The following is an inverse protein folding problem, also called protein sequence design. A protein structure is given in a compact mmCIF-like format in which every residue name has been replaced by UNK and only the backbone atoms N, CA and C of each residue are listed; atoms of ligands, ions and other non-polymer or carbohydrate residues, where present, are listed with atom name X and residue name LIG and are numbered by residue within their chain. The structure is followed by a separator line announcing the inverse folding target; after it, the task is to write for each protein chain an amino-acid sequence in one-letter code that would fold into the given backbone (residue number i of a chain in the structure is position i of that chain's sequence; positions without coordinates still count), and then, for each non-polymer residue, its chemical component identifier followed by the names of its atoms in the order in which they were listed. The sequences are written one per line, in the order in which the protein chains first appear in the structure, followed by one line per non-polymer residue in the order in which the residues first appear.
data_IF_308389073817
#
_entry.id   IF_308389073817
#
_cell.length_a   1.000
_cell.length_b   1.000
_cell.length_c   1.000
_cell.angle_alpha   90.00
_cell.angle_beta   90.00
_cell.angle_gamma   90.00
#
_symmetry.space_group_name_H-M   'P 1'
#
loop_
_entity.id
_entity.type
_entity.pdbx_description
1 polymer ?
#
# COMPACT_ATOMS: atom_id res chain seq x y z
N UNK A 1 53.54 -16.21 77.27
CA UNK A 1 52.43 -17.18 76.39
C UNK A 1 51.19 -15.97 75.93
N UNK A 2 51.29 -16.03 75.18
CA UNK A 2 49.97 -15.26 74.25
C UNK A 2 49.80 -15.34 72.66
N UNK A 3 48.93 -16.78 72.26
CA UNK A 3 48.67 -17.03 70.97
C UNK A 3 47.51 -15.76 70.32
N UNK A 4 47.69 -15.20 70.05
CA UNK A 4 46.39 -14.76 68.81
C UNK A 4 46.83 -15.35 66.92
N UNK A 5 45.79 -15.64 67.04
CA UNK A 5 45.29 -16.32 65.76
C UNK A 5 44.22 -15.31 64.80
N UNK A 6 44.73 -15.09 63.21
CA UNK A 6 44.51 -14.52 62.82
C UNK A 6 43.64 -15.10 61.56
N UNK A 7 42.01 -15.45 61.70
CA UNK A 7 41.60 -16.47 60.48
C UNK A 7 41.63 -15.14 59.69
N UNK A 8 42.43 -15.84 58.22
CA UNK A 8 41.67 -15.07 57.28
C UNK A 8 40.56 -15.29 56.70
N UNK A 9 39.95 -14.47 56.21
CA UNK A 9 38.56 -14.30 55.71
C UNK A 9 38.29 -14.88 54.14
N UNK A 10 37.77 -16.07 53.90
CA UNK A 10 37.43 -16.61 52.84
C UNK A 10 35.76 -15.47 52.62
N UNK A 11 35.58 -14.35 51.77
CA UNK A 11 34.69 -14.04 51.38
C UNK A 11 34.66 -13.03 49.99
N UNK A 12 35.74 -13.24 49.55
CA UNK A 12 35.74 -12.78 48.56
C UNK A 12 35.04 -12.96 47.08
N UNK A 13 34.83 -14.53 46.92
CA UNK A 13 34.38 -15.07 45.52
C UNK A 13 33.02 -15.44 44.79
N UNK A 14 32.29 -14.61 45.98
CA UNK A 14 30.68 -14.86 45.59
C UNK A 14 30.13 -13.59 45.09
N UNK A 15 30.88 -12.22 45.30
CA UNK A 15 30.48 -11.10 44.69
C UNK A 15 29.79 -10.93 42.83
N UNK A 16 30.89 -11.67 42.50
CA UNK A 16 31.53 -11.43 41.28
C UNK A 16 30.51 -12.39 40.27
N UNK A 17 29.83 -13.24 40.86
CA UNK A 17 29.13 -14.16 39.99
C UNK A 17 27.39 -13.57 40.06
N UNK A 18 27.32 -12.92 40.46
CA UNK A 18 25.54 -11.89 40.82
C UNK A 18 25.69 -10.53 40.12
N UNK A 19 26.95 -10.41 40.07
CA UNK A 19 26.48 -9.05 39.03
C UNK A 19 26.38 -9.24 37.48
N UNK A 20 27.36 -10.37 37.29
CA UNK A 20 26.53 -11.19 35.86
C UNK A 20 25.83 -11.45 35.20
N UNK A 21 24.66 -11.87 36.16
CA UNK A 21 23.41 -12.67 36.02
C UNK A 21 22.42 -11.54 35.83
N UNK A 22 22.77 -10.11 36.82
CA UNK A 22 22.25 -9.00 36.08
C UNK A 22 21.75 -8.38 34.81
N UNK A 23 23.29 -8.07 34.34
CA UNK A 23 23.87 -8.00 32.93
C UNK A 23 23.12 -8.85 31.80
N UNK A 24 22.81 -9.63 32.30
CA UNK A 24 22.53 -10.47 31.11
C UNK A 24 20.35 -10.38 31.09
N UNK A 25 20.58 -10.47 32.24
CA UNK A 25 18.55 -10.68 32.17
C UNK A 25 18.61 -8.51 31.90
N UNK A 26 18.75 -7.83 32.08
CA UNK A 26 19.49 -6.39 32.10
C UNK A 26 19.15 -6.58 30.19
N UNK A 27 19.58 -6.82 29.27
CA UNK A 27 19.58 -6.78 27.89
C UNK A 27 18.39 -7.78 27.31
N UNK A 28 17.61 -8.53 28.00
CA UNK A 28 16.82 -8.79 27.15
C UNK A 28 15.43 -8.06 27.22
N UNK A 29 15.59 -7.51 28.20
CA UNK A 29 14.17 -6.21 28.64
C UNK A 29 14.03 -5.03 27.69
N UNK A 30 15.62 -4.40 27.13
CA UNK A 30 15.58 -3.29 26.16
C UNK A 30 15.33 -3.80 24.51
N UNK A 31 15.33 -4.47 24.29
CA UNK A 31 15.18 -5.25 22.62
C UNK A 31 13.73 -5.07 22.17
N UNK A 32 12.72 -5.35 23.63
CA UNK A 32 11.09 -5.13 22.82
C UNK A 32 10.45 -3.75 22.92
N UNK A 33 11.19 -2.94 23.41
CA UNK A 33 10.12 -1.22 23.87
C UNK A 33 10.56 -0.56 22.40
N UNK A 34 11.38 -0.88 21.40
CA UNK A 34 11.72 0.19 20.06
C UNK A 34 10.65 -0.68 18.99
N UNK A 35 10.30 -1.40 19.05
CA UNK A 35 9.47 -2.13 17.89
C UNK A 35 8.41 -0.94 17.76
N UNK A 36 8.04 -0.63 16.38
CA UNK A 36 7.04 0.38 16.26
C UNK A 36 6.25 -0.89 15.45
N UNK A 37 5.01 -0.70 16.07
CA UNK A 37 4.10 -1.49 15.79
C UNK A 37 3.68 -1.41 13.85
N UNK A 38 3.26 -2.45 13.31
CA UNK A 38 3.13 -2.90 12.01
C UNK A 38 2.21 -2.00 11.43
N UNK A 39 2.35 -1.44 9.88
CA UNK A 39 1.71 -0.10 10.36
C UNK A 39 -0.03 -1.37 9.23
N UNK A 40 -1.08 -0.54 9.54
CA UNK A 40 -2.41 -0.94 9.53
C UNK A 40 -2.94 -0.85 7.86
N UNK A 41 -3.74 -2.08 7.84
CA UNK A 41 -4.02 -2.00 6.27
C UNK A 41 -4.74 -0.68 5.67
N UNK A 42 -4.61 -0.62 4.30
CA UNK A 42 -3.50 -1.68 3.48
C UNK A 42 -2.16 -1.55 3.40
N UNK A 43 -1.56 -0.36 4.61
CA UNK A 43 0.22 -0.24 4.37
C UNK A 43 0.51 -2.12 4.48
N UNK A 44 -0.31 -2.49 5.70
CA UNK A 44 0.48 -3.72 5.80
C UNK A 44 0.88 -4.54 4.83
N UNK A 45 0.02 -5.09 3.50
CA UNK A 45 0.09 -5.61 2.63
C UNK A 45 1.56 -5.38 1.61
N UNK A 46 2.04 -3.79 1.75
CA UNK A 46 3.16 -3.70 0.75
C UNK A 46 4.07 -4.09 1.76
N UNK A 47 4.10 -3.63 3.59
CA UNK A 47 5.32 -3.80 4.36
C UNK A 47 5.46 -5.02 4.87
N UNK A 48 4.78 -6.07 4.58
CA UNK A 48 4.89 -7.67 4.62
C UNK A 48 5.37 -8.26 2.94
N UNK A 49 5.20 -7.82 2.62
CA UNK A 49 5.67 -7.96 0.60
C UNK A 49 7.15 -8.50 0.66
N UNK A 50 7.73 -9.57 -0.45
CA UNK A 50 8.74 -9.61 -0.59
C UNK A 50 8.58 -9.16 -2.32
N UNK A 51 9.95 -9.30 -2.64
CA UNK A 51 10.02 -9.19 -4.41
C UNK A 51 9.09 -10.34 -5.21
N UNK A 52 9.27 -11.01 -5.11
CA UNK A 52 8.71 -12.53 -5.28
C UNK A 52 7.08 -12.60 -5.46
N UNK A 53 6.31 -11.24 -4.22
CA UNK A 53 5.18 -11.21 -3.86
C UNK A 53 4.27 -10.45 -4.84
N UNK A 54 5.30 -9.81 -6.42
CA UNK A 54 4.84 -9.08 -7.07
C UNK A 54 4.90 -9.58 -8.11
N UNK A 55 3.60 -9.62 -9.34
CA UNK A 55 3.83 -10.43 -10.33
C UNK A 55 3.40 -9.56 -11.73
N UNK A 56 4.29 -9.75 -12.63
CA UNK A 56 4.07 -8.99 -13.95
C UNK A 56 2.14 -8.45 -13.94
N UNK A 57 2.25 -7.80 -14.82
CA UNK A 57 0.84 -6.56 -15.25
C UNK A 57 0.04 -7.43 -15.92
N UNK A 58 0.75 -8.30 -16.75
CA UNK A 58 -0.34 -9.08 -17.58
C UNK A 58 -0.83 -10.20 -16.96
N UNK A 59 -0.27 -10.45 -16.03
CA UNK A 59 -0.98 -11.42 -15.35
C UNK A 59 -2.40 -10.52 -14.83
N UNK A 60 -2.76 -9.16 -13.98
CA UNK A 60 -3.34 -8.39 -14.06
C UNK A 60 -4.19 -8.58 -15.58
N UNK A 61 -4.11 -8.00 -16.17
CA UNK A 61 -4.41 -8.15 -17.51
C UNK A 61 -5.22 -9.34 -17.84
N UNK A 62 -5.17 -10.59 -18.23
CA UNK A 62 -5.76 -11.21 -18.11
C UNK A 62 -7.11 -12.06 -17.77
N UNK A 63 -7.03 -11.34 -16.17
CA UNK A 63 -8.91 -11.14 -15.66
C UNK A 63 -9.50 -9.61 -15.84
N UNK A 64 -8.50 -8.68 -15.71
CA UNK A 64 -9.07 -6.97 -15.91
C UNK A 64 -8.57 -6.69 -17.52
N UNK A 65 -8.89 -7.07 -18.45
CA UNK A 65 -8.28 -6.31 -20.10
C UNK A 65 -9.17 -5.19 -20.35
N UNK A 66 -10.02 -5.08 -19.41
CA UNK A 66 -10.81 -3.27 -19.87
C UNK A 66 -10.33 -2.19 -19.04
N UNK A 67 -9.57 -2.49 -17.73
CA UNK A 67 -8.84 -1.37 -16.79
C UNK A 67 -7.42 -1.91 -17.87
N UNK A 68 -6.36 -2.85 -18.35
CA UNK A 68 -5.38 -2.85 -18.49
C UNK A 68 -5.30 -2.18 -19.73
N UNK A 69 -6.45 -2.33 -20.50
CA UNK A 69 -6.40 -1.39 -21.82
C UNK A 69 -6.38 -0.04 -21.47
N UNK A 70 -7.00 0.87 -20.99
CA UNK A 70 -7.59 2.12 -20.41
C UNK A 70 -6.44 2.68 -19.56
N UNK A 71 -5.97 2.16 -18.00
CA UNK A 71 -4.80 2.55 -17.53
C UNK A 71 -3.46 3.37 -17.64
N UNK A 72 -3.00 2.57 -19.22
CA UNK A 72 -2.03 3.33 -19.34
C UNK A 72 -2.03 4.37 -20.49
N UNK A 73 -3.44 5.32 -20.51
CA UNK A 73 -3.27 6.41 -20.74
C UNK A 73 -3.58 7.42 -19.96
N UNK A 74 -3.24 7.19 -18.33
CA UNK A 74 -3.23 8.22 -17.05
C UNK A 74 -1.14 8.37 -16.80
N UNK A 75 -1.77 9.44 -15.97
CA UNK A 75 -0.41 10.08 -15.79
C UNK A 75 0.31 9.40 -14.94
N UNK A 76 -0.81 8.25 -13.69
CA UNK A 76 -0.01 7.60 -12.79
C UNK A 76 0.66 6.24 -13.77
N UNK A 77 0.11 5.86 -14.76
CA UNK A 77 0.73 4.69 -15.89
C UNK A 77 2.11 5.30 -16.34
N UNK A 78 2.31 6.24 -16.44
CA UNK A 78 3.61 6.92 -16.82
C UNK A 78 4.75 7.00 -15.73
N UNK A 79 4.28 6.90 -14.50
CA UNK A 79 5.42 6.47 -13.80
C UNK A 79 5.40 5.12 -12.75
N UNK A 80 4.86 4.76 -12.77
CA UNK A 80 4.68 3.18 -12.42
C UNK A 80 4.84 1.99 -13.24
N UNK A 81 5.15 2.57 -14.34
CA UNK A 81 6.27 1.70 -15.75
C UNK A 81 7.65 1.86 -15.78
N UNK A 82 7.84 3.21 -14.75
CA UNK A 82 9.53 3.14 -15.12
C UNK A 82 10.52 1.80 -14.26
N UNK A 83 10.97 1.35 -14.59
CA UNK A 83 11.46 -0.23 -14.73
C UNK A 83 12.87 -0.27 -13.53
N UNK A 84 13.11 0.96 -12.83
CA UNK A 84 13.86 1.64 -11.80
C UNK A 84 13.35 1.59 -10.71
N UNK A 85 11.88 1.62 -10.61
CA UNK A 85 11.35 1.71 -9.47
C UNK A 85 11.22 0.09 -8.78
N UNK A 86 11.67 0.46 -7.71
CA UNK A 86 11.15 -0.92 -6.86
C UNK A 86 10.30 -1.93 -7.33
N UNK A 87 9.77 -3.13 -7.04
CA UNK A 87 8.78 -4.10 -8.07
C UNK A 87 7.22 -3.14 -6.69
N UNK A 88 7.28 -2.82 -5.35
CA UNK A 88 5.88 -2.38 -4.69
C UNK A 88 5.67 -1.25 -5.14
N UNK A 89 6.48 -0.19 -6.11
CA UNK A 89 5.92 0.70 -6.57
C UNK A 89 5.92 0.77 -8.09
N UNK A 90 5.98 -0.43 -9.11
CA UNK A 90 4.77 -0.77 -10.38
C UNK A 90 4.01 -1.47 -10.54
N UNK A 91 3.54 -1.16 -11.77
CA UNK A 91 2.39 -1.61 -12.66
C UNK A 91 1.18 -1.10 -11.23
N UNK A 92 0.11 -1.99 -11.73
CA UNK A 92 -1.27 -2.59 -11.04
C UNK A 92 -0.77 -2.33 -9.72
N UNK A 93 0.15 -3.18 -9.29
CA UNK A 93 0.68 -3.52 -7.90
C UNK A 93 1.19 -2.21 -6.72
N UNK A 94 1.77 -1.45 -7.53
CA UNK A 94 1.88 -0.04 -7.23
C UNK A 94 0.83 0.34 -6.12
N UNK A 95 -0.38 0.26 -6.67
CA UNK A 95 -1.50 0.84 -6.00
C UNK A 95 -2.18 -0.30 -5.20
N UNK A 96 -2.18 -1.42 -5.60
CA UNK A 96 -3.12 -2.72 -5.13
C UNK A 96 -2.50 -3.51 -4.50
N UNK A 97 -1.19 -3.47 -4.63
CA UNK A 97 -0.40 -4.53 -3.39
C UNK A 97 -0.02 -6.12 -3.92
N UNK A 98 0.61 -6.62 -3.30
CA UNK A 98 1.29 -7.82 -3.80
C UNK A 98 0.34 -9.01 -4.35
N UNK A 99 -0.29 -8.63 -5.76
CA UNK A 99 -1.17 -9.65 -6.19
C UNK A 99 -0.85 -11.16 -6.12
N UNK A 100 0.27 -11.97 -5.10
CA UNK A 100 0.48 -13.31 -5.82
C UNK A 100 -0.71 -13.99 -4.67
N UNK A 101 -0.92 -13.42 -3.55
CA UNK A 101 -2.05 -13.75 -2.89
C UNK A 101 -3.14 -13.97 -2.83
N UNK A 102 -3.65 -12.90 -3.52
CA UNK A 102 -4.63 -12.33 -4.14
C UNK A 102 -5.35 -13.68 -5.45
N UNK A 103 -4.30 -14.24 -6.33
CA UNK A 103 -3.98 -15.29 -7.48
C UNK A 103 -4.27 -16.64 -6.99
N UNK A 104 -3.85 -16.44 -5.59
CA UNK A 104 -3.64 -18.18 -4.76
C UNK A 104 -4.65 -18.12 -3.74
N UNK A 105 -5.82 -17.46 -3.72
CA UNK A 105 -7.25 -17.48 -3.12
C UNK A 105 -8.76 -16.91 -4.25
N UNK A 106 -8.18 -17.02 -5.71
CA UNK A 106 -9.25 -16.53 -6.49
C UNK A 106 -10.98 -17.53 -6.18
N UNK A 107 -10.93 -18.81 -5.80
CA UNK A 107 -11.96 -19.69 -5.67
C UNK A 107 -12.71 -19.52 -4.07
N UNK A 108 -12.10 -18.68 -3.01
CA UNK A 108 -12.55 -18.12 -1.60
C UNK A 108 -13.04 -16.63 -2.01
N UNK A 109 -14.37 -16.53 -1.71
CA UNK A 109 -14.43 -15.09 -1.21
C UNK A 109 -14.64 -13.98 -0.34
N UNK A 110 -14.35 -14.98 0.77
CA UNK A 110 -14.08 -14.24 1.88
C UNK A 110 -12.52 -13.59 1.97
N UNK A 111 -11.41 -15.00 0.83
CA UNK A 111 -10.13 -14.11 1.23
C UNK A 111 -9.58 -13.31 0.07
N UNK A 112 -10.45 -13.49 -1.28
CA UNK A 112 -10.06 -13.02 -2.39
C UNK A 112 -10.02 -11.64 -2.11
N UNK A 113 -10.50 -10.40 -1.83
CA UNK A 113 -10.93 -9.50 -1.44
C UNK A 113 -9.43 -8.68 0.08
N UNK A 114 -9.21 -9.62 0.98
CA UNK A 114 -8.16 -9.04 1.64
C UNK A 114 -6.82 -9.13 1.58
N UNK A 115 -6.33 -9.45 0.23
CA UNK A 115 -5.06 -9.74 -0.23
C UNK A 115 -4.68 -8.98 -1.07
N UNK A 116 -5.43 -7.74 -1.58
CA UNK A 116 -5.15 -7.14 -2.39
C UNK A 116 -6.11 -5.83 -2.20
N UNK A 117 -5.62 -4.54 -2.48
CA UNK A 117 -6.03 -3.24 -1.84
C UNK A 117 -6.91 -2.96 -3.22
N UNK A 118 -8.52 -3.33 -2.44
CA UNK A 118 -9.42 -2.73 -3.15
C UNK A 118 -10.43 -1.32 -2.65
N UNK A 119 -9.63 -0.30 -3.94
CA UNK A 119 -10.23 1.29 -3.29
C UNK A 119 -11.70 1.25 -2.76
N UNK A 120 -12.33 0.76 -3.71
CA UNK A 120 -14.08 0.80 -3.72
C UNK A 120 -14.74 0.10 -2.53
N UNK A 121 -13.82 -0.76 -1.82
CA UNK A 121 -14.21 -1.27 -0.37
C UNK A 121 -13.71 -1.27 0.76
N UNK A 122 -13.13 -0.45 0.57
CA UNK A 122 -11.85 0.21 2.00
C UNK A 122 -12.42 1.37 2.24
N UNK A 123 -11.81 2.17 3.78
CA UNK A 123 -12.33 3.12 4.12
C UNK A 123 -11.33 4.47 3.41
N UNK A 124 -12.07 5.83 3.30
CA UNK A 124 -11.88 7.03 2.59
C UNK A 124 -10.33 7.46 3.06
N UNK A 125 -9.82 7.26 4.86
CA UNK A 125 -8.79 7.23 5.52
C UNK A 125 -7.92 6.17 4.57
N UNK A 126 -7.99 5.04 4.75
CA UNK A 126 -7.39 3.54 4.07
C UNK A 126 -7.24 3.92 2.94
N UNK A 127 -7.33 4.63 1.67
CA UNK A 127 -7.64 4.46 0.07
C UNK A 127 -6.45 6.29 0.59
N UNK A 128 -6.69 7.08 1.12
CA UNK A 128 -5.62 7.95 1.14
C UNK A 128 -4.45 7.66 1.45
N UNK A 129 -4.74 6.71 2.87
CA UNK A 129 -3.29 6.21 3.01
C UNK A 129 -2.36 5.53 1.79
N UNK A 130 -2.87 4.87 1.07
CA UNK A 130 -1.88 4.03 0.24
C UNK A 130 -1.59 5.27 -1.44
N UNK A 131 -2.46 6.34 -1.28
CA UNK A 131 -1.70 7.03 -1.93
C UNK A 131 -1.03 8.20 -1.60
N UNK A 132 -0.87 7.73 -0.39
CA UNK A 132 0.38 8.69 0.40
C UNK A 132 1.79 8.21 0.59
N UNK A 133 1.54 6.86 -0.07
CA UNK A 133 3.19 6.35 -0.21
C UNK A 133 3.75 6.55 -1.48
N UNK A 134 3.47 7.32 -2.26
CA UNK A 134 4.18 8.36 -3.08
C UNK A 134 4.25 10.27 -3.24
N UNK A 135 2.76 10.36 -2.57
CA UNK A 135 2.19 11.49 -2.78
C UNK A 135 2.79 12.24 -1.19
N UNK A 136 3.19 11.65 0.11
CA UNK A 136 3.64 12.09 1.14
C UNK A 136 4.37 13.59 0.91
N UNK A 137 5.07 13.84 0.10
CA UNK A 137 6.48 14.64 -0.37
C UNK A 137 5.92 15.84 -0.75
N UNK A 138 3.91 15.70 -1.54
CA UNK A 138 3.76 16.38 -2.16
C UNK A 138 2.73 17.55 -0.97
N UNK A 139 1.84 16.47 -0.21
CA UNK A 139 1.01 16.04 1.15
C UNK A 139 1.54 15.49 1.98
N UNK A 140 2.15 16.40 2.85
CA UNK A 140 2.75 15.09 4.31
C UNK A 140 0.69 15.15 4.65
N UNK A 141 0.87 13.73 5.42
CA UNK A 141 0.06 12.93 5.84
C UNK A 141 -0.64 13.16 7.12
N UNK A 142 0.12 14.42 7.68
CA UNK A 142 -0.26 14.88 9.00
C UNK A 142 -0.86 16.22 8.53
N UNK A 143 -0.59 16.78 7.43
CA UNK A 143 -1.43 17.83 6.88
C UNK A 143 -2.65 17.91 6.25
N UNK A 144 -2.62 16.54 5.61
CA UNK A 144 -3.70 15.61 5.17
C UNK A 144 -4.79 15.54 5.96
N UNK A 145 -4.55 15.27 7.06
CA UNK A 145 -5.46 14.38 8.14
C UNK A 145 -6.35 15.65 8.71
N UNK A 146 -5.70 16.65 8.72
CA UNK A 146 -6.46 18.33 9.00
C UNK A 146 -7.12 18.80 8.82
N UNK A 147 -7.06 18.89 6.67
CA UNK A 147 -7.77 19.13 5.73
C UNK A 147 -9.37 18.88 6.44
N UNK A 148 -10.24 19.32 5.67
CA UNK A 148 -11.96 19.66 5.98
C UNK A 148 -12.22 18.07 5.01
N UNK A 149 -11.98 18.01 4.09
CA UNK A 149 -11.93 16.14 3.41
C UNK A 149 -11.49 15.45 4.20
N UNK A 150 -10.44 15.46 4.62
CA UNK A 150 -10.22 14.07 5.32
C UNK A 150 -10.83 14.31 6.83
N UNK A 151 -11.03 15.07 7.66
CA UNK A 151 -12.13 15.13 8.49
C UNK A 151 -13.67 14.68 8.56
N UNK A 152 -13.98 14.88 7.47
CA UNK A 152 -15.30 14.86 6.84
C UNK A 152 -15.81 13.30 6.20
N UNK A 153 -14.61 12.46 6.48
CA UNK A 153 -14.81 11.16 5.55
C UNK A 153 -14.26 11.26 4.22
N UNK A 154 -13.83 12.52 3.61
CA UNK A 154 -13.99 11.96 2.36
C UNK A 154 -12.01 11.87 2.07
N UNK A 155 -12.01 10.92 0.78
CA UNK A 155 -10.27 10.44 0.66
C UNK A 155 -10.09 10.78 -1.19
N UNK A 156 -9.13 10.88 -0.94
CA UNK A 156 -8.49 10.96 -2.48
C UNK A 156 -9.40 10.39 -3.38
N UNK A 157 -9.76 9.14 -3.63
CA UNK A 157 -10.47 8.34 -4.74
C UNK A 157 -12.30 9.16 -4.99
N UNK A 158 -12.51 9.63 -4.02
CA UNK A 158 -13.58 10.35 -4.17
C UNK A 158 -14.09 11.59 -5.17
N UNK A 159 -12.52 11.78 -5.48
CA UNK A 159 -13.06 12.62 -6.63
C UNK A 159 -11.57 12.33 -7.95
N UNK A 160 -10.58 11.98 -7.60
CA UNK A 160 -9.80 11.68 -8.49
C UNK A 160 -9.85 9.89 -9.26
N UNK A 161 -9.66 9.86 -10.21
CA UNK A 161 -9.89 8.57 -10.55
C UNK A 161 -8.27 8.25 -11.79
N UNK A 162 -8.20 6.84 -11.18
CA UNK A 162 -6.24 6.47 -11.69
C UNK A 162 -6.32 5.15 -12.82
N UNK A 163 -7.48 4.60 -12.87
CA UNK A 163 -7.82 3.90 -14.04
C UNK A 163 -7.93 4.18 -15.58
N UNK A 164 -8.26 5.26 -15.51
CA UNK A 164 -9.88 6.24 -16.56
C UNK A 164 -8.73 8.03 -16.73
N UNK A 165 -8.75 8.15 -17.82
CA UNK A 165 -9.11 9.72 -18.06
C UNK A 165 -10.17 9.97 -17.85
N UNK A 166 -10.37 10.77 -17.18
CA UNK A 166 -11.70 11.85 -17.18
C UNK A 166 -11.34 12.90 -18.31
N UNK A 167 -12.36 12.70 -19.00
CA UNK A 167 -12.93 13.69 -20.01
C UNK A 167 -12.91 14.74 -19.20
N UNK A 168 -12.08 15.77 -19.37
CA UNK A 168 -12.31 17.08 -18.57
C UNK A 168 -13.84 18.06 -19.51
N UNK A 169 -14.53 17.87 -18.81
CA UNK A 169 -15.94 19.05 -18.98
C UNK A 169 -15.89 20.00 -19.60
N UNK A 170 -14.60 20.61 -20.24
CA UNK A 170 -13.88 21.52 -20.79
C UNK A 170 -13.69 21.16 -22.57
N UNK A 171 -13.26 20.25 -22.57
CA UNK A 171 -13.42 19.69 -23.98
C UNK A 171 -14.95 19.96 -24.35
N UNK A 172 -15.03 21.49 -25.28
CA UNK A 172 -16.95 21.69 -25.77
C UNK A 172 -16.87 20.54 -26.29
N UNK A 173 -18.01 19.76 -26.20
CA UNK A 173 -18.44 18.85 -26.85
C UNK A 173 -18.36 19.32 -28.26
N UNK A 174 -17.66 19.13 -29.52
CA UNK A 174 -18.18 19.25 -30.69
C UNK A 174 -19.37 18.83 -31.19
N UNK A 175 -19.83 19.64 -31.08
CA UNK A 175 -21.89 18.73 -31.66
C UNK A 175 -21.02 18.33 -33.15
N UNK A 176 -21.60 17.41 -33.07
CA UNK A 176 -21.55 16.37 -34.76
C UNK A 176 -22.25 17.22 -36.14
N UNK A 177 -21.67 17.79 -36.62
CA UNK A 177 -22.32 18.22 -37.74
C UNK A 177 -23.45 17.54 -38.07
N UNK A 178 -24.89 18.18 -37.72
CA UNK A 178 -25.68 17.28 -37.98
C UNK A 178 -25.86 16.53 -39.52
N UNK A 179 -25.93 15.99 -39.53
CA UNK A 179 -25.91 14.74 -40.95
C UNK A 179 -27.43 15.22 -41.34
N UNK A 180 -27.28 16.20 -42.65
CA UNK A 180 -28.91 16.52 -42.78
C UNK A 180 -29.39 15.10 -43.40
N UNK A 181 -29.89 14.14 -42.38
CA UNK A 181 -30.91 12.99 -43.21
C UNK A 181 -31.97 13.15 -43.69
N UNK A 182 -32.36 14.36 -44.15
CA UNK A 182 -33.47 14.44 -44.96
C UNK A 182 -33.71 14.84 -46.62
N UNK A 183 -32.77 13.12 -47.36
CA UNK A 183 -33.16 13.22 -48.35
C UNK A 183 -32.92 11.90 -49.02
N UNK A 184 -32.79 10.81 -48.66
CA UNK A 184 -32.60 9.75 -50.04
C UNK A 184 -33.94 8.28 -49.49
N UNK A 185 -34.67 8.60 -49.97
CA UNK A 185 -35.92 7.63 -49.95
C UNK A 185 -35.30 5.82 -50.39
N UNK A 186 -35.89 4.74 -49.27
CA UNK A 186 -36.07 3.50 -50.00
C UNK A 186 -36.95 3.97 -51.48
N UNK A 187 -36.41 2.71 -52.51
CA UNK A 187 -37.22 1.35 -51.80
C UNK A 187 -36.10 0.27 -52.20
N UNK A 188 -36.35 -0.87 -52.36
CA UNK A 188 -37.45 -2.05 -52.29
C UNK A 188 -36.60 -3.44 -52.32
N UNK A 189 -37.68 -4.11 -51.28
CA UNK A 189 -37.51 -5.54 -51.86
C UNK A 189 -36.80 -5.97 -53.46
N UNK A 190 -35.89 -7.24 -52.72
CA UNK A 190 -35.54 -8.68 -52.88
C UNK A 190 -34.14 -9.25 -52.33
#
# INVERSE_FOLDING_TARGET
MSQRSTRAGVFLPALILVTSTVCLLGAAVWVEADRKPPPRFPLTLFALARSEDYLDDEVCAGCHPSIAAEFPRTYHAAHVRDTKLPAEKRGCQACHGPGQNHISNLEDPAKIGQHIVRYGKIKPAEASSACMRCHETVMHSARWARTAHARNGVGCTDCHTVHHVRRSSLVAEEKPASADLRGALSPMYS
#
